data_IF_236879667725
#
_entry.id   IF_236879667725
#
_cell.length_a   1.000
_cell.length_b   1.000
_cell.length_c   1.000
_cell.angle_alpha   90.00
_cell.angle_beta   90.00
_cell.angle_gamma   90.00
#
_symmetry.space_group_name_H-M   'P 1'
#
loop_
_entity.id
_entity.type
_entity.pdbx_description
1 polymer ?
#
# COMPACT_ATOMS: atom_id res chain seq x y z
N UNK A 1 42.76 35.18 -28.04
CA UNK A 1 42.09 34.42 -26.93
C UNK A 1 40.79 33.56 -27.10
N UNK A 2 40.91 32.30 -26.70
CA UNK A 2 40.11 31.06 -27.14
C UNK A 2 39.27 31.24 -25.77
N UNK A 3 38.05 31.58 -25.99
CA UNK A 3 36.66 31.50 -25.40
C UNK A 3 36.56 29.91 -25.00
N UNK A 4 36.89 29.20 -23.33
CA UNK A 4 36.47 28.14 -22.93
C UNK A 4 34.74 27.94 -22.79
N UNK A 5 34.10 27.46 -23.60
CA UNK A 5 32.90 27.30 -23.06
C UNK A 5 33.48 26.19 -22.00
N UNK A 6 32.90 26.31 -20.92
CA UNK A 6 32.71 25.60 -20.17
C UNK A 6 31.07 25.00 -19.94
N UNK A 7 30.65 23.51 -20.81
CA UNK A 7 29.90 23.34 -20.62
C UNK A 7 29.33 22.60 -19.38
N UNK A 8 27.91 23.08 -19.31
CA UNK A 8 27.10 22.77 -17.89
C UNK A 8 27.10 21.24 -18.18
N UNK A 9 27.70 20.44 -17.19
CA UNK A 9 27.54 18.63 -17.24
C UNK A 9 26.02 18.69 -16.30
N UNK A 10 24.88 18.47 -16.97
CA UNK A 10 23.43 18.46 -16.50
C UNK A 10 23.51 16.87 -15.55
N UNK A 11 23.63 17.11 -14.70
CA UNK A 11 23.58 15.68 -13.69
C UNK A 11 21.71 15.16 -14.07
N UNK A 12 21.59 14.09 -15.07
CA UNK A 12 20.64 13.54 -14.99
C UNK A 12 20.36 12.61 -13.93
N UNK A 13 19.75 13.45 -12.59
CA UNK A 13 19.54 12.12 -11.22
C UNK A 13 18.11 11.23 -11.60
N UNK A 14 18.53 10.19 -11.89
CA UNK A 14 17.81 9.00 -11.81
C UNK A 14 16.80 8.79 -10.36
N UNK A 15 15.71 9.45 -10.99
CA UNK A 15 14.84 8.99 -9.90
C UNK A 15 14.49 7.89 -9.80
N UNK A 16 15.21 6.71 -9.39
CA UNK A 16 14.46 5.18 -8.94
C UNK A 16 13.33 5.28 -8.18
N UNK A 17 11.93 5.25 -8.88
CA UNK A 17 10.92 5.09 -7.89
C UNK A 17 10.71 3.62 -7.34
N UNK A 18 10.65 3.66 -5.92
CA UNK A 18 10.63 2.17 -4.96
C UNK A 18 9.37 2.10 -6.11
N UNK A 19 9.70 1.05 -6.47
CA UNK A 19 8.09 -0.18 -7.46
C UNK A 19 7.12 -0.61 -5.97
N UNK A 20 5.96 0.22 -6.33
CA UNK A 20 5.14 0.48 -4.83
C UNK A 20 4.87 -1.37 -5.03
N UNK A 21 5.09 -2.50 -4.26
CA UNK A 21 4.30 -3.98 -4.58
C UNK A 21 3.26 -4.59 -4.50
N UNK A 22 2.40 -4.51 -5.35
CA UNK A 22 0.78 -5.21 -4.57
C UNK A 22 0.93 -6.10 -3.89
N UNK A 23 0.20 -6.09 -2.73
CA UNK A 23 0.22 -6.80 -1.56
C UNK A 23 -0.97 -7.78 -2.07
N UNK A 24 -2.19 -6.88 -2.33
CA UNK A 24 -2.97 -7.65 -3.49
C UNK A 24 -3.98 -7.18 -3.72
N UNK A 25 -5.17 -7.18 -5.20
CA UNK A 25 -6.21 -6.99 -5.61
C UNK A 25 -7.01 -7.65 -5.50
N UNK A 26 -8.45 -7.41 -4.57
CA UNK A 26 -9.32 -8.13 -4.51
C UNK A 26 -10.49 -7.66 -3.37
N UNK A 27 -11.37 -8.19 -3.14
CA UNK A 27 -12.80 -7.95 -2.01
C UNK A 27 -12.34 -8.46 -0.80
N UNK A 28 -12.68 -7.24 0.27
CA UNK A 28 -12.16 -8.20 1.25
C UNK A 28 -13.42 -8.68 2.08
N UNK A 29 -12.85 -9.90 2.80
CA UNK A 29 -13.66 -10.95 3.27
C UNK A 29 -13.73 -10.50 4.78
N UNK A 30 -13.26 -10.06 5.80
CA UNK A 30 -12.99 -9.28 7.00
C UNK A 30 -11.49 -7.97 7.43
N UNK A 31 -12.04 -6.98 8.60
CA UNK A 31 -11.53 -6.17 8.62
C UNK A 31 -11.64 -6.35 9.85
N UNK A 32 -10.44 -6.32 10.78
CA UNK A 32 -9.88 -6.43 11.98
C UNK A 32 -9.17 -5.25 12.45
N UNK A 33 -9.55 -4.48 13.28
CA UNK A 33 -8.84 -4.07 14.38
C UNK A 33 -7.91 -4.53 15.67
N UNK A 34 -6.91 -4.62 16.06
CA UNK A 34 -6.41 -4.94 17.27
C UNK A 34 -5.85 -3.91 18.44
N UNK A 35 -6.27 -3.97 19.37
CA UNK A 35 -5.58 -3.09 20.32
C UNK A 35 -5.15 -3.70 21.25
N UNK A 36 -4.32 -4.21 21.51
CA UNK A 36 -3.56 -5.04 22.48
C UNK A 36 -2.63 -3.87 23.13
N UNK A 37 -2.09 -3.91 24.41
CA UNK A 37 -1.05 -2.77 25.05
C UNK A 37 0.36 -3.57 23.90
N UNK A 38 0.04 -4.20 23.40
CA UNK A 38 1.74 -4.33 23.11
C UNK A 38 1.50 -4.50 21.56
N UNK A 39 0.51 -4.68 20.68
CA UNK A 39 0.20 -4.42 19.18
C UNK A 39 -1.02 -3.58 19.12
N UNK A 40 -0.66 -2.61 18.32
CA UNK A 40 -1.91 -1.84 17.57
C UNK A 40 -2.24 -1.89 16.18
N UNK A 41 -2.75 -2.68 15.88
CA UNK A 41 -3.35 -3.10 13.86
C UNK A 41 -4.00 -3.16 13.48
N UNK A 42 -4.57 -2.61 11.82
CA UNK A 42 -5.60 -3.17 11.47
C UNK A 42 -5.21 -4.41 10.69
N UNK A 43 -5.64 -5.72 10.66
CA UNK A 43 -5.12 -6.64 9.73
C UNK A 43 -6.69 -6.52 8.93
N UNK A 44 -6.60 -6.93 7.22
CA UNK A 44 -7.38 -7.24 6.43
C UNK A 44 -7.11 -8.13 5.49
N UNK A 45 -8.55 -9.10 5.72
CA UNK A 45 -8.64 -10.67 4.87
C UNK A 45 -9.25 -10.26 3.67
N UNK A 46 -7.99 -10.56 2.46
CA UNK A 46 -8.92 -10.97 1.14
C UNK A 46 -10.04 -11.88 0.65
N UNK A 47 -10.61 -11.79 0.27
CA UNK A 47 -11.66 -12.89 -0.51
C UNK A 47 -10.70 -14.22 -1.14
N UNK A 48 -11.11 -15.44 -1.90
CA UNK A 48 -10.88 -15.91 -2.40
C UNK A 48 -10.44 -15.57 -3.96
N UNK A 49 -10.89 -14.22 -4.52
CA UNK A 49 -11.01 -13.21 -5.81
C UNK A 49 -9.83 -12.53 -5.66
N UNK A 50 -9.16 -12.69 -4.53
CA UNK A 50 -8.01 -11.89 -4.55
C UNK A 50 -6.46 -12.27 -6.21
N UNK A 51 -6.30 -10.97 -5.96
CA UNK A 51 -5.74 -11.06 -7.73
C UNK A 51 -4.34 -10.22 -7.15
N UNK A 52 -2.92 -10.71 -8.13
CA UNK A 52 -1.67 -9.87 -7.60
C UNK A 52 -1.30 -10.10 -6.44
N UNK A 53 -1.63 -11.14 -5.49
CA UNK A 53 -0.99 -11.80 -4.11
C UNK A 53 0.55 -11.68 -3.88
N UNK A 54 0.67 -11.11 -3.02
CA UNK A 54 2.39 -10.89 -2.76
C UNK A 54 2.83 -12.38 -1.80
N UNK A 55 3.39 -12.74 -2.36
CA UNK A 55 3.81 -14.21 -1.65
C UNK A 55 4.30 -13.86 -0.24
N UNK A 56 4.01 -14.98 0.76
CA UNK A 56 4.31 -15.11 2.39
C UNK A 56 2.60 -13.96 3.26
N UNK A 57 2.08 -13.25 2.21
CA UNK A 57 0.89 -12.10 2.65
C UNK A 57 -0.13 -13.26 3.20
N UNK A 58 -0.10 -14.46 2.45
CA UNK A 58 -1.71 -15.19 2.68
C UNK A 58 -2.98 -14.78 2.90
N UNK A 59 -3.24 -14.08 1.74
CA UNK A 59 -4.25 -13.47 1.74
C UNK A 59 -4.82 -12.05 2.45
N UNK A 60 -3.51 -11.81 3.40
CA UNK A 60 -3.88 -10.96 4.20
C UNK A 60 -3.04 -9.51 4.17
N UNK A 61 -2.83 -8.18 4.91
CA UNK A 61 -2.77 -7.23 5.00
C UNK A 61 -2.85 -6.10 6.42
N UNK A 62 -1.18 -5.72 7.04
CA UNK A 62 -1.24 -5.40 7.66
C UNK A 62 -1.15 -3.82 7.70
N UNK A 63 -2.02 -2.92 8.46
CA UNK A 63 -1.42 -1.57 8.58
C UNK A 63 -1.34 -1.59 10.37
N UNK A 64 0.19 -1.27 10.41
CA UNK A 64 0.45 -0.82 11.89
C UNK A 64 0.51 0.24 12.17
N UNK A 65 -0.37 0.74 13.31
CA UNK A 65 -0.79 2.07 13.75
C UNK A 65 0.88 3.45 14.27
N UNK A 66 2.10 2.78 14.46
CA UNK A 66 3.06 3.29 14.81
C UNK A 66 4.22 3.43 13.45
N UNK A 67 3.54 3.23 12.54
CA UNK A 67 4.21 3.45 11.02
C UNK A 67 3.36 4.49 10.52
N UNK A 68 2.05 4.89 10.12
CA UNK A 68 1.60 5.86 9.98
C UNK A 68 0.73 7.01 10.57
N UNK A 69 0.15 8.33 10.04
CA UNK A 69 -0.21 9.33 11.09
C UNK A 69 -1.67 8.62 11.83
N UNK A 70 -2.14 9.35 12.36
CA UNK A 70 -3.52 9.38 12.60
C UNK A 70 -4.51 9.41 11.58
N UNK A 71 -4.33 10.91 11.13
CA UNK A 71 -5.38 10.70 9.97
C UNK A 71 -4.98 9.54 8.48
N UNK A 72 -3.78 9.27 8.36
CA UNK A 72 -3.84 8.34 6.96
C UNK A 72 -4.79 6.65 7.79
N UNK A 73 -4.03 6.68 9.37
CA UNK A 73 -4.90 5.41 10.30
C UNK A 73 -6.94 5.37 9.39
N UNK A 74 -7.00 6.40 9.97
CA UNK A 74 -8.38 6.60 9.80
C UNK A 74 -8.64 6.47 8.44
N UNK A 75 -8.18 7.31 7.47
CA UNK A 75 -8.65 7.21 6.11
C UNK A 75 -8.52 5.38 5.37
N UNK A 76 -7.54 4.86 5.94
CA UNK A 76 -7.36 3.46 5.59
C UNK A 76 -8.67 2.67 5.84
N UNK A 77 -9.02 3.03 8.09
CA UNK A 77 -9.49 2.16 8.10
C UNK A 77 -11.12 2.49 7.33
N UNK A 78 -11.30 3.68 6.59
CA UNK A 78 -12.92 3.70 6.48
C UNK A 78 -12.96 3.36 5.01
N UNK A 79 -11.73 3.63 4.32
CA UNK A 79 -11.89 2.95 2.88
C UNK A 79 -12.25 1.32 2.99
N UNK A 80 -11.11 0.87 4.05
CA UNK A 80 -11.47 -0.98 4.10
C UNK A 80 -12.73 -1.29 4.55
N UNK A 81 -13.64 -0.16 5.40
CA UNK A 81 -14.82 -0.52 5.83
C UNK A 81 -15.52 -0.68 4.77
N UNK A 82 -15.68 0.47 3.84
CA UNK A 82 -16.34 1.13 2.66
C UNK A 82 -16.28 -0.23 1.90
N UNK A 83 -14.73 -0.68 1.40
CA UNK A 83 -14.92 -2.23 0.44
C UNK A 83 -15.76 -2.67 0.85
N UNK A 84 -15.40 -2.69 2.21
CA UNK A 84 -15.74 -4.39 3.27
C UNK A 84 -17.42 -4.68 2.66
N UNK A 85 -17.91 -3.44 3.20
CA UNK A 85 -19.43 -3.14 3.66
C UNK A 85 -20.42 -3.35 1.43
N UNK A 86 -19.37 -2.69 0.77
CA UNK A 86 -19.86 -2.38 -0.84
C UNK A 86 -19.33 -3.89 -1.76
N UNK A 87 -19.04 -4.72 -0.84
CA UNK A 87 -18.11 -5.91 -1.95
C UNK A 87 -16.99 -5.21 -3.40
N UNK A 88 -17.07 -4.16 -3.01
CA UNK A 88 -16.16 -3.29 -3.97
C UNK A 88 -14.48 -3.83 -3.54
N UNK A 89 -13.79 -4.24 -4.97
CA UNK A 89 -12.34 -4.56 -4.92
C UNK A 89 -11.92 -3.33 -4.24
N UNK A 90 -10.44 -4.01 -3.62
CA UNK A 90 -9.35 -3.27 -3.05
C UNK A 90 -8.01 -3.39 -3.94
N UNK A 91 -7.72 -2.28 -4.29
CA UNK A 91 -5.84 -2.82 -4.30
C UNK A 91 -5.31 -2.25 -3.06
N UNK A 92 -4.28 -3.30 -2.77
CA UNK A 92 -3.34 -2.72 -1.47
C UNK A 92 -2.04 -2.80 -2.09
N UNK A 93 -1.18 -1.51 -1.36
CA UNK A 93 0.28 -2.08 -2.01
C UNK A 93 1.32 -1.65 -0.84
N UNK A 94 1.97 -2.39 -1.17
CA UNK A 94 3.27 -1.80 0.05
C UNK A 94 4.74 -1.08 -0.92
N UNK A 95 5.49 -0.22 0.62
CA UNK A 95 6.43 0.35 -0.12
C UNK A 95 7.74 -0.20 0.13
N UNK A 96 7.46 -1.69 0.33
CA UNK A 96 8.18 -2.71 0.92
C UNK A 96 7.71 -3.79 0.38
N UNK A 97 8.44 -5.17 0.42
CA UNK A 97 8.18 -6.23 0.67
C UNK A 97 7.63 -7.06 1.86
N UNK A 98 6.38 -6.25 2.35
CA UNK A 98 6.01 -6.78 3.28
C UNK A 98 4.36 -6.48 3.12
N UNK A 99 3.89 -7.26 3.88
CA UNK A 99 2.20 -7.22 4.40
C UNK A 99 1.81 -5.98 4.92
N UNK A 100 2.44 -4.93 4.57
CA UNK A 100 2.54 -3.61 5.14
C UNK A 100 1.99 -2.67 4.23
N UNK A 101 0.81 -2.58 4.45
CA UNK A 101 -0.39 -1.43 3.83
C UNK A 101 0.62 0.13 3.39
N UNK A 102 0.91 0.51 2.67
CA UNK A 102 1.65 1.79 2.13
C UNK A 102 0.73 2.76 1.25
N UNK A 103 -0.30 2.32 0.38
CA UNK A 103 -1.52 2.76 -0.01
C UNK A 103 -2.41 1.85 -0.65
N UNK A 104 -3.84 2.05 -0.12
CA UNK A 104 -5.14 1.96 -0.34
C UNK A 104 -5.70 2.53 -1.34
N UNK A 105 -6.71 1.47 -2.42
CA UNK A 105 -7.64 2.49 -3.39
C UNK A 105 -8.99 1.41 -3.51
N UNK A 106 -9.94 1.90 -3.89
CA UNK A 106 -10.66 1.19 -4.24
C UNK A 106 -10.75 1.07 -5.53
N UNK A 107 -10.77 -0.30 -6.24
CA UNK A 107 -10.09 -0.55 -7.91
C UNK A 107 -10.43 -1.62 -8.30
N UNK A 108 -11.42 -1.67 -9.72
CA UNK A 108 -11.93 -3.00 -10.25
C UNK A 108 -10.48 -3.86 -10.76
N UNK A 109 -9.54 -3.01 -11.61
CA UNK A 109 -8.50 -3.59 -12.12
C UNK A 109 -7.51 -3.27 -11.78
N UNK A 110 -6.02 -3.60 -12.06
CA UNK A 110 -4.96 -2.87 -12.16
C UNK A 110 -3.91 -2.13 -13.30
N UNK A 111 -4.09 -0.92 -13.12
CA UNK A 111 -3.95 0.14 -14.53
C UNK A 111 -2.49 0.72 -13.82
#
# INVERSE_FOLDING_TARGET
MIKRMMGATLLIASFASTAVTDIGLGTLKGVKVYDFASSKEIRLYFGNDVQYEMAGCNKTATITYSKHSADKMDHFLSLALAAYMSGKKVRLTSASDTCEVSLMSLQESRF
#
